data_IF_328370020020
#
_entry.id   IF_328370020020
#
_cell.length_a   1.000
_cell.length_b   1.000
_cell.length_c   1.000
_cell.angle_alpha   90.00
_cell.angle_beta   90.00
_cell.angle_gamma   90.00
#
_symmetry.space_group_name_H-M   'P 1'
#
loop_
_entity.id
_entity.type
_entity.pdbx_description
1 polymer ?
#
# COMPACT_ATOMS: atom_id res chain seq x y z
N UNK A 1 18.10 -5.81 4.51
CA UNK A 1 17.07 -5.27 3.93
C UNK A 1 15.80 -4.85 5.21
N UNK A 2 15.49 -5.62 6.26
CA UNK A 2 14.68 -5.59 7.52
C UNK A 2 15.35 -3.91 8.08
N UNK A 3 16.17 -3.86 8.45
CA UNK A 3 16.89 -2.96 9.36
C UNK A 3 16.17 -1.12 8.63
N UNK A 4 16.82 -1.39 7.18
CA UNK A 4 16.05 -0.06 5.98
C UNK A 4 15.15 -0.33 6.49
N UNK A 5 14.39 -1.41 5.74
CA UNK A 5 13.00 -1.18 5.95
C UNK A 5 12.33 -0.19 7.12
N UNK A 6 12.39 -1.10 8.20
CA UNK A 6 11.87 -0.44 9.74
C UNK A 6 11.99 1.19 9.85
N UNK A 7 13.66 1.45 9.39
CA UNK A 7 14.32 3.19 9.58
C UNK A 7 13.32 3.73 9.04
N UNK A 8 13.23 3.40 7.55
CA UNK A 8 12.29 4.22 6.50
C UNK A 8 10.78 4.09 7.21
N UNK A 9 10.27 2.98 7.18
CA UNK A 9 8.98 3.25 7.81
C UNK A 9 8.78 4.28 8.90
N UNK A 10 9.70 4.28 9.89
CA UNK A 10 9.99 5.04 11.15
C UNK A 10 9.80 6.56 10.11
N UNK A 11 10.90 6.98 9.48
CA UNK A 11 11.24 8.15 9.00
C UNK A 11 10.23 8.66 8.10
N UNK A 12 9.29 7.70 7.25
CA UNK A 12 8.16 8.61 6.30
C UNK A 12 7.26 9.51 7.26
N UNK A 13 7.05 8.81 8.74
CA UNK A 13 6.37 9.64 9.37
C UNK A 13 6.46 11.15 9.21
N UNK A 14 7.70 11.80 8.88
CA UNK A 14 7.85 13.23 8.36
C UNK A 14 7.59 13.82 6.91
N UNK A 15 7.07 12.75 6.12
CA UNK A 15 6.40 12.84 4.68
C UNK A 15 4.96 13.15 4.63
N UNK A 16 4.59 14.08 3.77
CA UNK A 16 3.19 13.66 3.62
C UNK A 16 2.76 12.94 2.48
N UNK A 17 2.98 11.26 2.65
CA UNK A 17 2.53 10.15 1.50
C UNK A 17 3.97 9.10 2.33
N UNK A 18 4.58 9.23 1.25
CA UNK A 18 5.51 8.19 1.29
C UNK A 18 6.91 8.65 0.63
N UNK A 19 7.80 7.63 1.39
CA UNK A 19 9.55 8.26 1.05
C UNK A 19 9.67 7.19 0.21
N UNK A 20 10.80 7.17 -0.73
CA UNK A 20 10.91 5.90 -1.85
C UNK A 20 12.31 6.41 -1.61
N UNK A 21 13.13 5.20 -1.30
CA UNK A 21 14.74 5.16 -1.82
C UNK A 21 15.31 4.07 -2.20
N UNK A 22 15.55 4.30 -3.38
CA UNK A 22 16.35 3.26 -4.46
C UNK A 22 18.46 3.14 -4.15
N UNK A 23 18.22 2.28 -3.30
CA UNK A 23 19.44 1.73 -4.06
C UNK A 23 20.34 1.24 -5.25
N UNK A 24 21.82 0.33 -4.49
CA UNK A 24 21.99 -0.78 -5.72
C UNK A 24 20.98 -2.31 -6.20
N UNK A 25 20.44 -2.62 -4.63
CA UNK A 25 19.85 -4.17 -4.27
C UNK A 25 18.41 -4.32 -4.68
N UNK A 26 17.90 -2.90 -4.07
CA UNK A 26 16.45 -2.53 -4.08
C UNK A 26 15.71 -1.42 -4.15
N UNK A 27 14.35 -1.32 -4.00
CA UNK A 27 13.81 0.14 -3.93
C UNK A 27 12.60 -0.45 -2.62
N UNK A 28 12.90 0.37 -1.88
CA UNK A 28 12.31 0.63 -0.59
C UNK A 28 10.97 1.82 -0.74
N UNK A 29 9.69 1.63 -0.73
CA UNK A 29 8.20 2.67 -0.82
C UNK A 29 7.87 2.65 0.69
N UNK A 30 8.04 3.60 1.90
CA UNK A 30 7.99 3.78 3.17
C UNK A 30 7.02 4.62 2.93
N UNK A 31 5.61 4.05 3.28
CA UNK A 31 4.43 5.10 3.87
C UNK A 31 4.27 5.56 5.24
N UNK A 32 4.31 6.51 5.22
CA UNK A 32 3.85 7.47 6.40
C UNK A 32 2.93 6.97 7.02
N UNK A 33 2.57 7.34 8.18
CA UNK A 33 1.31 6.93 9.39
C UNK A 33 0.58 8.44 9.26
N UNK A 34 -0.64 8.31 9.52
CA UNK A 34 -1.35 9.24 9.78
C UNK A 34 -1.97 8.61 11.43
N UNK A 35 -2.33 10.07 12.26
CA UNK A 35 -2.86 10.55 13.49
C UNK A 35 -4.74 10.62 13.48
N UNK A 36 -5.02 10.58 12.13
CA UNK A 36 -6.16 11.03 12.50
C UNK A 36 -7.06 10.17 12.33
N UNK A 37 -8.22 10.09 13.04
CA UNK A 37 -9.25 9.38 13.43
C UNK A 37 -9.91 8.65 12.05
N UNK A 38 -10.59 9.53 11.21
CA UNK A 38 -11.03 9.37 10.34
C UNK A 38 -10.30 8.41 8.95
N UNK A 39 -8.74 8.13 9.04
CA UNK A 39 -8.10 7.70 8.75
C UNK A 39 -7.85 5.85 9.36
N UNK A 40 -8.09 5.42 10.00
CA UNK A 40 -8.27 4.31 10.97
C UNK A 40 -10.10 3.99 11.03
N UNK A 41 -10.98 4.85 10.98
CA UNK A 41 -12.18 4.38 11.43
C UNK A 41 -13.18 5.76 10.66
N UNK A 42 -14.18 4.86 9.75
CA UNK A 42 -14.45 6.07 8.61
C UNK A 42 -16.22 6.10 9.27
N UNK A 43 -16.61 4.49 9.53
CA UNK A 43 -17.92 4.82 9.56
C UNK A 43 -18.31 3.61 10.44
N UNK A 44 -19.50 3.51 11.79
CA UNK A 44 -19.88 2.03 12.21
C UNK A 44 -19.92 0.50 11.02
N UNK A 45 -19.96 -0.76 11.88
CA UNK A 45 -19.23 -0.88 13.24
C UNK A 45 -18.06 -0.68 12.69
N UNK A 46 -17.12 -1.18 11.79
CA UNK A 46 -15.80 -1.59 11.61
C UNK A 46 -15.03 -0.53 10.79
N UNK A 47 -15.93 0.71 10.27
CA UNK A 47 -15.15 1.07 9.16
C UNK A 47 -14.52 0.44 7.96
N UNK A 48 -15.51 -0.70 7.91
CA UNK A 48 -14.98 -1.37 6.39
C UNK A 48 -16.01 -1.54 5.07
N UNK A 49 -15.46 -2.06 4.04
CA UNK A 49 -15.66 -1.34 2.97
C UNK A 49 -15.57 -2.67 1.83
N UNK A 50 -16.58 -3.19 0.78
CA UNK A 50 -16.24 -3.85 -0.21
C UNK A 50 -14.78 -3.25 -1.21
N UNK A 51 -14.12 -4.22 -1.02
CA UNK A 51 -12.83 -3.66 -1.68
C UNK A 51 -12.70 -3.61 -3.06
N UNK A 52 -12.31 -2.58 -3.79
CA UNK A 52 -12.70 -2.37 -5.37
C UNK A 52 -12.70 -3.35 -6.33
N UNK A 53 -13.22 -3.76 -7.01
CA UNK A 53 -12.20 -5.30 -8.10
C UNK A 53 -11.84 -5.07 -9.14
N UNK A 54 -11.56 -3.49 -9.67
CA UNK A 54 -10.77 -3.36 -10.87
C UNK A 54 -9.73 -3.31 -10.48
N UNK A 55 -9.07 -2.84 -8.96
CA UNK A 55 -7.54 -2.83 -8.56
C UNK A 55 -7.08 -4.05 -7.81
N UNK A 56 -8.12 -4.86 -7.45
CA UNK A 56 -7.86 -7.01 -6.83
C UNK A 56 -8.69 -7.24 -6.87
N UNK A 57 -9.04 -7.56 -8.36
CA UNK A 57 -9.56 -8.70 -9.05
C UNK A 57 -10.05 -10.02 -8.32
N UNK A 58 -8.71 -10.37 -8.02
CA UNK A 58 -8.23 -11.79 -7.07
C UNK A 58 -8.85 -11.78 -5.57
N UNK A 59 -8.50 -10.80 -5.31
CA UNK A 59 -9.20 -10.71 -3.56
C UNK A 59 -11.03 -10.79 -3.13
N UNK A 60 -11.39 -12.11 -3.95
CA UNK A 60 -12.28 -12.67 -3.73
C UNK A 60 -12.43 -14.13 -3.46
N UNK A 61 -13.60 -14.83 -2.74
CA UNK A 61 -13.51 -15.96 -2.48
C UNK A 61 -13.89 -17.10 -3.97
N UNK A 62 -13.68 -18.14 -4.02
CA UNK A 62 -13.34 -18.68 -5.33
C UNK A 62 -14.34 -19.24 -5.80
N UNK A 63 -15.30 -19.54 -4.72
CA UNK A 63 -16.38 -20.95 -4.84
C UNK A 63 -17.81 -19.95 -4.74
N UNK A 64 -17.72 -18.75 -4.45
CA UNK A 64 -18.91 -17.86 -4.84
C UNK A 64 -18.75 -16.55 -5.04
N UNK A 65 -17.64 -15.83 -5.62
CA UNK A 65 -16.98 -14.30 -6.09
C UNK A 65 -17.23 -13.75 -5.27
N UNK A 66 -17.43 -13.96 -3.72
CA UNK A 66 -17.58 -12.75 -2.48
C UNK A 66 -16.07 -11.50 -2.79
N UNK A 67 -16.55 -10.54 -2.73
CA UNK A 67 -15.36 -10.06 -2.28
C UNK A 67 -14.99 -9.49 -1.42
N UNK A 68 -13.69 -9.32 -0.95
CA UNK A 68 -13.19 -9.07 0.29
C UNK A 68 -13.55 -7.40 0.77
N UNK A 69 -13.20 -7.69 2.34
CA UNK A 69 -13.51 -6.41 2.91
C UNK A 69 -12.64 -5.76 3.82
N UNK A 70 -12.64 -4.51 3.06
CA UNK A 70 -11.32 -4.00 3.63
C UNK A 70 -11.54 -2.66 4.91
N UNK A 71 -10.62 -2.12 5.43
CA UNK A 71 -10.54 -0.85 6.07
C UNK A 71 -10.75 0.34 4.93
N UNK A 72 -11.99 1.43 5.17
CA UNK A 72 -11.99 2.48 4.63
C UNK A 72 -11.15 3.13 4.34
N UNK A 73 -10.69 3.50 5.76
CA UNK A 73 -9.90 4.94 5.92
C UNK A 73 -8.39 4.21 5.16
N UNK A 74 -7.84 3.77 5.30
CA UNK A 74 -6.38 2.86 4.38
C UNK A 74 -6.71 2.72 3.36
N UNK A 75 -7.78 2.34 2.61
CA UNK A 75 -7.76 2.30 0.99
C UNK A 75 -7.78 3.67 0.93
N UNK A 76 -8.54 4.60 1.63
CA UNK A 76 -8.90 5.80 0.53
C UNK A 76 -7.20 6.40 0.61
N UNK A 77 -6.65 6.09 1.40
CA UNK A 77 -5.20 6.82 2.04
C UNK A 77 -4.12 5.93 0.43
N UNK A 78 -4.21 4.41 0.35
CA UNK A 78 -3.78 3.91 -0.62
C UNK A 78 -4.37 4.41 -2.01
N UNK A 79 -5.57 5.05 -1.87
CA UNK A 79 -6.13 5.56 -3.60
C UNK A 79 -5.63 6.73 -3.46
N UNK A 80 -5.36 7.54 -2.64
CA UNK A 80 -5.28 8.89 -3.00
C UNK A 80 -3.08 9.18 -3.76
N UNK A 81 -3.14 8.04 -2.80
CA UNK A 81 -1.35 7.94 -2.81
C UNK A 81 -0.72 7.06 -4.43
N UNK A 82 -1.49 6.24 -4.75
CA UNK A 82 -1.58 5.96 -5.93
C UNK A 82 -2.13 6.42 -7.10
N UNK A 83 -2.86 7.58 -7.36
CA UNK A 83 -3.90 8.39 -8.19
C UNK A 83 -2.91 9.43 -8.43
N UNK A 84 -1.90 9.95 -7.56
CA UNK A 84 -0.80 10.94 -7.57
C UNK A 84 0.15 10.64 -8.37
N UNK A 85 1.23 9.62 -7.50
CA UNK A 85 2.44 9.58 -8.04
C UNK A 85 2.57 7.74 -7.81
N UNK A 86 2.29 7.50 -6.50
CA UNK A 86 2.68 5.99 -6.53
C UNK A 86 2.72 5.15 -7.75
N UNK A 87 2.13 5.00 -8.22
CA UNK A 87 1.75 3.94 -9.87
C UNK A 87 3.20 4.35 -10.80
N UNK A 88 3.50 5.41 -11.12
CA UNK A 88 4.37 6.01 -11.95
C UNK A 88 6.08 5.76 -11.67
N UNK A 89 5.79 5.86 -9.96
CA UNK A 89 7.27 5.50 -8.83
C UNK A 89 7.40 3.71 -9.30
N UNK A 90 6.17 3.26 -8.89
CA UNK A 90 6.76 1.58 -9.05
C UNK A 90 6.80 1.04 -10.08
N UNK A 91 6.36 1.85 -11.71
CA UNK A 91 6.46 1.46 -12.58
C UNK A 91 7.98 1.81 -13.47
N UNK A 92 8.53 2.46 -12.48
CA UNK A 92 10.11 3.31 -12.76
C UNK A 92 10.57 1.95 -11.73
N UNK A 93 10.20 1.74 -10.80
CA UNK A 93 11.04 0.41 -10.39
C UNK A 93 11.30 -0.64 -11.12
N UNK A 94 9.89 -1.28 -11.03
CA UNK A 94 9.43 -2.39 -12.21
C UNK A 94 11.14 -3.02 -13.28
N UNK A 95 11.23 -1.27 -13.76
CA UNK A 95 12.04 -1.44 -15.36
C UNK A 95 13.19 -1.48 -14.79
N UNK A 96 13.85 -1.21 -13.63
CA UNK A 96 15.63 -1.51 -12.77
C UNK A 96 15.38 -2.83 -12.69
N UNK A 97 14.82 -3.67 -12.86
CA UNK A 97 14.49 -5.33 -12.41
C UNK A 97 15.47 -5.58 -10.83
N UNK A 98 14.71 -4.81 -9.79
CA UNK A 98 14.86 -5.14 -8.26
C UNK A 98 14.20 -5.07 -7.90
N UNK A 99 14.18 -6.15 -6.50
CA UNK A 99 13.83 -6.35 -5.61
C UNK A 99 12.79 -4.74 -4.88
N UNK A 100 11.33 -4.86 -5.31
CA UNK A 100 10.46 -3.58 -4.54
C UNK A 100 9.93 -4.28 -3.07
N UNK A 101 10.50 -3.00 -2.14
CA UNK A 101 9.78 -3.64 -0.73
C UNK A 101 8.61 -2.36 -0.26
N UNK A 102 7.62 -2.73 -0.14
CA UNK A 102 6.68 -2.09 0.38
C UNK A 102 6.75 -2.16 1.99
N UNK A 103 6.82 -0.83 2.61
CA UNK A 103 6.87 -0.73 4.68
C UNK A 103 6.16 0.27 5.11
N UNK A 104 6.31 0.16 6.17
CA UNK A 104 5.27 1.66 6.63
C UNK A 104 5.22 1.16 8.44
N UNK A 105 5.31 2.19 9.14
CA UNK A 105 4.58 2.10 10.72
C UNK A 105 3.69 2.72 11.10
N UNK A 106 2.99 1.82 12.12
CA UNK A 106 1.64 2.24 12.40
C UNK A 106 0.45 2.29 11.24
N UNK A 107 -0.28 2.93 11.34
CA UNK A 107 -0.94 3.40 10.17
C UNK A 107 -0.40 3.41 8.51
N UNK A 108 0.43 3.21 8.42
CA UNK A 108 1.52 3.66 7.11
C UNK A 108 1.17 1.85 6.55
N UNK A 109 1.71 1.14 7.59
CA UNK A 109 1.33 -0.32 7.74
C UNK A 109 0.86 -1.35 6.61
N UNK A 110 -0.55 -0.51 7.11
CA UNK A 110 -1.79 -1.44 6.33
C UNK A 110 -2.10 -0.96 4.72
N UNK A 111 -1.39 0.74 4.81
CA UNK A 111 -1.24 1.34 3.20
C UNK A 111 0.00 0.53 2.49
N UNK A 112 0.83 0.04 3.10
CA UNK A 112 2.06 -0.47 2.88
C UNK A 112 1.38 -2.65 1.95
N UNK A 113 0.55 -3.03 3.25
CA UNK A 113 0.08 -4.30 2.74
C UNK A 113 -1.03 -3.96 1.65
N UNK A 114 -2.10 -3.23 1.25
CA UNK A 114 -2.87 -2.77 0.06
C UNK A 114 -1.87 -2.64 -0.78
N UNK A 115 -0.59 -1.67 -1.10
CA UNK A 115 0.21 -1.63 -2.44
C UNK A 115 1.07 -2.63 -2.78
N UNK A 116 1.13 -3.87 -1.78
CA UNK A 116 1.85 -5.17 -1.78
C UNK A 116 0.97 -5.69 -2.35
N UNK A 117 -0.10 -6.01 -2.44
CA UNK A 117 -1.57 -6.56 -2.73
C UNK A 117 -1.63 -5.82 -4.31
N UNK A 118 -1.98 -4.87 -4.55
CA UNK A 118 -2.00 -3.81 -6.02
C UNK A 118 -1.17 -4.76 -6.61
N UNK A 119 0.29 -4.38 -6.34
CA UNK A 119 1.54 -4.76 -6.85
C UNK A 119 1.08 -6.00 -7.80
N UNK A 120 0.90 -6.75 -6.79
CA UNK A 120 0.78 -8.75 -7.23
C UNK A 120 -0.28 -8.55 -7.66
N UNK A 121 -1.51 -7.88 -7.86
CA UNK A 121 -2.52 -8.10 -8.86
C UNK A 121 -2.48 -7.49 -10.33
N UNK A 122 -1.72 -6.29 -10.47
CA UNK A 122 -1.46 -5.40 -11.52
C UNK A 122 -0.40 -5.71 -12.44
N UNK A 123 1.10 -6.41 -11.44
CA UNK A 123 2.41 -6.71 -12.60
C UNK A 123 2.84 -8.24 -12.09
N UNK A 124 2.43 -8.87 -11.30
CA UNK A 124 2.61 -10.65 -11.29
C UNK A 124 1.56 -11.51 -11.70
N UNK A 125 0.53 -10.92 -11.85
CA UNK A 125 -0.99 -11.76 -12.48
C UNK A 125 -0.75 -11.52 -13.69
N UNK A 126 -0.67 -12.98 -14.37
CA UNK A 126 -1.01 -13.65 -15.85
C UNK A 126 -1.72 -12.97 -16.55
#
# INVERSE_FOLDING_TARGET
QMIKACCLAVRSHKSSGYIKESGSEDTVFAFGGSWADQDFYSHEPFGEITIDPSLFPSLKSVGNNEPAKINQGFFRRFQALLLQTLQAEVEKAIKKAKPIIFTGHSSGGPVAILAAVWYLEKYTRS
#
